data_IF_068629835400
#
_entry.id   IF_068629835400
#
_cell.length_a   1.000
_cell.length_b   1.000
_cell.length_c   1.000
_cell.angle_alpha   90.00
_cell.angle_beta   90.00
_cell.angle_gamma   90.00
#
_symmetry.space_group_name_H-M   'P 1'
#
loop_
_entity.id
_entity.type
_entity.pdbx_description
1 polymer ?
#
# COMPACT_ATOMS: atom_id res chain seq x y z
N UNK A 1 -4.62 13.75 -19.10
CA UNK A 1 -3.78 14.80 -18.02
C UNK A 1 -4.82 14.25 -17.06
N UNK A 2 -4.36 13.89 -16.04
CA UNK A 2 -4.89 13.50 -14.84
C UNK A 2 -4.59 14.69 -13.68
N UNK A 3 -5.91 14.69 -13.39
CA UNK A 3 -6.57 15.96 -12.01
C UNK A 3 -6.63 15.55 -11.27
N UNK A 4 -6.15 16.62 -9.91
CA UNK A 4 -5.94 16.19 -8.47
C UNK A 4 -7.00 15.46 -7.97
N UNK A 5 -8.76 15.43 -8.79
CA UNK A 5 -9.54 15.15 -8.46
C UNK A 5 -9.62 13.47 -8.31
N UNK A 6 -9.34 13.37 -9.67
CA UNK A 6 -8.70 11.81 -9.91
C UNK A 6 -7.84 11.55 -9.22
N UNK A 7 -7.02 11.85 -8.85
CA UNK A 7 -5.87 11.24 -7.55
C UNK A 7 -6.59 10.98 -6.27
N UNK A 8 -7.05 12.23 -5.98
CA UNK A 8 -7.71 12.00 -4.80
C UNK A 8 -8.89 11.15 -4.49
N UNK A 9 -9.95 10.80 -5.09
CA UNK A 9 -10.95 10.62 -5.25
C UNK A 9 -10.71 8.87 -5.58
N UNK A 10 -10.35 8.89 -6.61
CA UNK A 10 -10.53 7.55 -7.45
C UNK A 10 -8.77 6.33 -7.21
N UNK A 11 -8.10 7.02 -6.99
CA UNK A 11 -6.78 6.37 -6.90
C UNK A 11 -5.82 6.36 -5.72
N UNK A 12 -6.02 6.92 -4.25
CA UNK A 12 -5.75 6.59 -3.73
C UNK A 12 -5.42 5.49 -2.43
N UNK A 13 -6.62 4.59 -2.73
CA UNK A 13 -6.99 3.67 -2.26
C UNK A 13 -6.62 1.90 -3.08
N UNK A 14 -6.91 2.24 -4.73
CA UNK A 14 -6.17 1.43 -5.09
C UNK A 14 -4.49 1.77 -5.59
N UNK A 15 -3.81 2.77 -5.49
CA UNK A 15 -2.37 2.82 -5.64
C UNK A 15 -1.72 1.71 -4.36
N UNK A 16 -2.22 1.98 -3.12
CA UNK A 16 -2.01 2.32 -1.81
C UNK A 16 -2.30 0.49 -1.78
N UNK A 17 -3.60 -0.11 -2.47
CA UNK A 17 -3.28 -1.47 -2.88
C UNK A 17 -2.89 -2.72 -3.62
N UNK A 18 -2.09 -1.79 -4.68
CA UNK A 18 -1.12 -2.37 -5.86
C UNK A 18 -2.07 -2.93 -6.41
N UNK A 19 -3.11 -2.45 -7.06
CA UNK A 19 -4.28 -3.30 -7.61
C UNK A 19 -4.30 -2.01 -8.98
N UNK A 20 -3.15 -1.04 -9.61
CA UNK A 20 -3.16 -0.54 -10.62
C UNK A 20 -2.24 -1.37 -11.69
N UNK A 21 -2.55 -0.59 -12.99
CA UNK A 21 -2.01 -1.39 -14.65
C UNK A 21 -0.44 -0.83 -14.08
N UNK A 22 0.70 -0.88 -14.01
CA UNK A 22 1.95 -0.26 -14.33
C UNK A 22 1.71 1.24 -14.71
N UNK A 23 1.26 1.18 -15.82
CA UNK A 23 0.86 2.44 -16.76
C UNK A 23 -0.26 3.99 -16.18
N UNK A 24 -0.74 3.34 -15.38
CA UNK A 24 -1.60 4.52 -14.41
C UNK A 24 -0.35 5.02 -13.17
N UNK A 25 -0.07 4.08 -12.70
CA UNK A 25 1.04 4.27 -11.38
C UNK A 25 2.07 5.75 -12.28
N UNK A 26 2.50 4.86 -13.15
CA UNK A 26 3.62 6.05 -14.18
C UNK A 26 2.86 7.72 -13.92
N UNK A 27 1.86 7.72 -14.27
CA UNK A 27 1.22 8.62 -14.76
C UNK A 27 1.03 9.67 -13.33
N UNK A 28 0.42 8.60 -11.92
CA UNK A 28 0.02 8.97 -11.10
C UNK A 28 1.38 9.76 -10.26
N UNK A 29 2.49 9.19 -10.23
CA UNK A 29 3.62 9.60 -9.79
C UNK A 29 4.17 10.89 -10.56
N UNK A 30 3.58 11.10 -12.08
CA UNK A 30 4.34 12.23 -12.38
C UNK A 30 3.35 13.59 -12.02
N UNK A 31 1.91 13.18 -11.46
CA UNK A 31 1.30 14.53 -10.87
C UNK A 31 1.79 14.95 -9.36
N UNK A 32 2.04 13.54 -8.26
CA UNK A 32 2.24 13.39 -6.97
C UNK A 32 3.55 14.36 -7.18
N UNK A 33 4.72 14.39 -8.07
CA UNK A 33 5.73 15.14 -8.38
C UNK A 33 5.45 16.65 -8.45
N UNK A 34 4.71 16.54 -9.42
CA UNK A 34 4.36 17.79 -9.76
C UNK A 34 3.69 18.98 -9.03
N UNK A 35 2.85 18.16 -8.27
CA UNK A 35 1.70 19.03 -7.50
C UNK A 35 2.16 19.05 -5.86
N UNK A 36 2.79 20.04 -5.12
CA UNK A 36 2.57 19.94 -3.84
C UNK A 36 1.37 19.43 -2.94
N UNK A 37 -0.08 20.18 -3.24
CA UNK A 37 -0.52 19.85 -2.12
C UNK A 37 -1.57 18.41 -2.40
N UNK A 38 -1.20 17.77 -3.77
CA UNK A 38 -1.62 16.30 -3.59
C UNK A 38 -0.39 14.92 -3.17
N UNK A 39 0.85 15.72 -3.06
CA UNK A 39 1.68 15.11 -2.00
C UNK A 39 1.83 15.13 -0.59
N UNK A 40 0.81 16.32 -0.32
CA UNK A 40 0.30 16.65 1.53
C UNK A 40 -0.56 15.74 1.63
N UNK A 41 -1.68 15.53 0.70
CA UNK A 41 -2.93 14.69 1.17
C UNK A 41 -2.69 13.40 1.13
N UNK A 42 -1.61 12.96 -0.34
CA UNK A 42 -1.16 11.27 -0.14
C UNK A 42 -0.31 10.93 1.48
N UNK A 43 -0.02 11.40 2.10
CA UNK A 43 1.38 12.24 3.13
C UNK A 43 -0.03 11.49 4.57
N UNK A 44 -1.44 12.14 4.78
CA UNK A 44 -2.43 12.54 5.46
C UNK A 44 -2.50 11.06 5.23
N UNK A 45 -2.89 10.73 3.94
CA UNK A 45 -3.94 9.70 3.96
C UNK A 45 -3.50 8.16 4.42
N UNK A 46 -1.95 8.09 3.98
CA UNK A 46 -0.89 7.18 4.66
C UNK A 46 -1.04 7.12 6.54
N UNK A 47 -1.01 8.05 6.55
CA UNK A 47 -1.04 8.09 8.25
C UNK A 47 -2.31 8.21 9.05
N UNK A 48 -3.25 8.46 8.20
CA UNK A 48 -5.19 7.78 8.59
C UNK A 48 -4.85 6.54 8.27
N UNK A 49 -4.50 5.52 7.24
CA UNK A 49 -4.57 4.31 7.27
C UNK A 49 -3.80 3.62 8.04
N UNK A 50 -2.73 4.01 8.38
CA UNK A 50 -1.77 3.50 9.70
C UNK A 50 -2.59 3.59 10.79
N UNK A 51 -2.76 4.31 11.55
CA UNK A 51 -3.68 4.79 12.54
C UNK A 51 -4.73 3.98 12.39
N UNK A 52 -5.93 3.71 11.55
CA UNK A 52 -6.75 2.88 11.51
C UNK A 52 -6.39 1.61 11.10
N UNK A 53 -5.43 1.14 10.66
CA UNK A 53 -4.80 -0.12 10.57
C UNK A 53 -4.23 -0.61 12.23
N UNK A 54 -3.75 0.16 12.97
CA UNK A 54 -3.19 -0.03 14.41
C UNK A 54 -4.45 -0.25 15.12
N UNK A 55 -5.84 1.05 15.01
CA UNK A 55 -6.70 0.28 15.85
C UNK A 55 -7.62 -0.64 15.89
N UNK A 56 -7.98 -1.23 14.32
CA UNK A 56 -8.36 -2.64 14.58
C UNK A 56 -6.73 -3.95 14.32
N UNK A 57 -6.08 -3.49 14.76
CA UNK A 57 -5.24 -4.90 14.80
C UNK A 57 -5.46 -5.74 15.63
N UNK A 58 -5.59 -6.89 15.57
CA UNK A 58 -5.90 -8.16 16.44
C UNK A 58 -4.78 -9.08 16.50
N UNK A 59 -3.96 -9.03 17.33
CA UNK A 59 -3.16 -10.04 17.85
C UNK A 59 -3.32 -11.46 17.16
N UNK A 60 -2.48 -11.74 15.64
CA UNK A 60 -2.32 -13.03 15.30
C UNK A 60 -2.18 -14.12 16.28
N UNK A 61 -3.13 -15.48 16.34
CA UNK A 61 -2.28 -16.19 17.18
C UNK A 61 -1.38 -17.25 17.18
N UNK A 62 -0.71 -17.55 18.79
CA UNK A 62 0.51 -17.92 18.12
C UNK A 62 0.32 -19.30 17.14
N UNK A 63 -0.54 -20.44 17.04
CA UNK A 63 -0.47 -21.24 16.11
C UNK A 63 -0.49 -20.87 14.65
N UNK A 64 -1.35 -19.81 14.24
CA UNK A 64 -1.04 -19.22 13.20
C UNK A 64 0.17 -18.88 12.61
N UNK A 65 0.65 -18.09 13.92
CA UNK A 65 2.56 -17.35 13.82
C UNK A 65 3.41 -18.40 13.54
N UNK A 66 3.17 -19.72 14.62
CA UNK A 66 4.32 -20.91 13.86
C UNK A 66 4.15 -21.60 12.47
N UNK A 67 2.80 -21.69 11.98
CA UNK A 67 2.06 -22.29 10.58
C UNK A 67 3.04 -21.56 9.63
N UNK A 68 2.58 -19.60 9.40
CA UNK A 68 3.28 -18.98 8.65
C UNK A 68 4.84 -19.12 8.53
N UNK A 69 5.41 -19.26 9.92
CA UNK A 69 6.71 -18.84 10.19
C UNK A 69 7.67 -20.18 9.20
N UNK A 70 7.03 -21.40 9.36
CA UNK A 70 7.72 -22.52 9.06
C UNK A 70 7.42 -22.42 7.27
N UNK A 71 6.10 -22.13 7.19
CA UNK A 71 5.74 -21.75 5.24
C UNK A 71 6.98 -21.26 4.94
N UNK A 72 6.91 -19.33 5.37
CA UNK A 72 7.61 -18.75 5.13
C UNK A 72 9.09 -19.19 4.97
N UNK A 73 9.55 -20.26 6.04
CA UNK A 73 11.30 -20.43 5.61
C UNK A 73 10.92 -21.22 4.81
N UNK A 74 10.21 -22.36 4.54
CA UNK A 74 10.01 -23.42 3.35
C UNK A 74 10.08 -22.53 2.16
N UNK A 75 9.40 -21.70 2.08
CA UNK A 75 9.72 -21.08 0.47
C UNK A 75 10.65 -20.45 0.43
N UNK A 76 11.52 -19.99 1.62
CA UNK A 76 12.62 -18.96 1.07
C UNK A 76 13.98 -19.87 1.27
N UNK A 77 13.73 -21.43 2.07
CA UNK A 77 14.52 -22.20 1.32
C UNK A 77 14.56 -22.60 0.04
N UNK A 78 13.42 -22.88 -0.93
CA UNK A 78 13.07 -23.42 -2.45
C UNK A 78 13.49 -22.81 -2.89
N UNK A 79 13.71 -21.02 -2.64
CA UNK A 79 14.08 -20.09 -3.48
C UNK A 79 15.29 -19.72 -3.31
N UNK A 80 15.93 -20.41 -2.65
CA UNK A 80 17.43 -20.21 -3.10
C UNK A 80 17.95 -20.76 -3.89
N UNK A 81 18.66 -20.43 -4.71
CA UNK A 81 19.82 -21.37 -5.89
C UNK A 81 20.62 -21.84 -5.35
#
# INVERSE_FOLDING_TARGET
MLTCKDVIMDMLADYLELTFRPEVVADLERHLQACPPCMAYLKTYQKTRDLVRRSGQVAMPEEMRTILRRFVMQQLGRARP
#
